data_IF_399721858823
#
_entry.id   IF_399721858823
#
_cell.length_a   1.000
_cell.length_b   1.000
_cell.length_c   1.000
_cell.angle_alpha   90.00
_cell.angle_beta   90.00
_cell.angle_gamma   90.00
#
_symmetry.space_group_name_H-M   'P 1'
#
loop_
_entity.id
_entity.type
_entity.pdbx_description
1 polymer ?
#
# COMPACT_ATOMS: atom_id res chain seq x y z
N UNK A 1 4.27 0.41 -14.53
CA UNK A 1 5.05 1.29 -13.32
C UNK A 1 6.44 1.41 -14.36
N UNK A 2 7.22 2.22 -14.16
CA UNK A 2 8.57 2.48 -14.63
C UNK A 2 9.28 3.37 -12.84
N UNK A 3 10.03 2.65 -12.89
CA UNK A 3 10.61 2.96 -11.92
C UNK A 3 11.56 4.56 -11.63
N UNK A 4 11.60 5.54 -11.28
CA UNK A 4 12.66 6.38 -11.46
C UNK A 4 14.35 5.69 -11.32
N UNK A 5 15.74 6.30 -11.63
CA UNK A 5 16.55 6.43 -11.71
C UNK A 5 16.57 5.98 -10.22
N UNK A 6 16.63 6.78 -9.03
CA UNK A 6 16.94 6.98 -7.55
C UNK A 6 15.96 6.14 -6.74
N UNK A 7 15.03 4.81 -7.42
CA UNK A 7 13.67 4.19 -7.20
C UNK A 7 14.32 2.99 -7.29
N UNK A 8 14.38 2.29 -5.90
CA UNK A 8 14.62 0.32 -6.01
C UNK A 8 13.39 0.13 -5.49
N UNK A 9 13.04 -0.67 -6.08
CA UNK A 9 12.08 -1.78 -5.86
C UNK A 9 12.45 -2.80 -4.63
N UNK A 10 11.78 -3.02 -3.43
CA UNK A 10 12.40 -3.46 -2.66
C UNK A 10 11.22 -4.36 -2.30
N UNK A 11 9.98 -4.65 -2.97
CA UNK A 11 8.85 -5.48 -2.86
C UNK A 11 7.77 -5.80 -3.74
N UNK A 12 7.08 -6.76 -4.20
CA UNK A 12 5.78 -6.83 -4.65
C UNK A 12 5.01 -7.92 -3.89
N UNK A 13 4.43 -6.92 -3.36
CA UNK A 13 2.85 -8.24 -3.14
C UNK A 13 1.54 -8.53 -3.82
N UNK A 14 0.96 -8.99 -3.51
CA UNK A 14 0.01 -9.21 -4.39
C UNK A 14 -1.21 -10.25 -3.71
N UNK A 15 -2.27 -9.50 -4.01
CA UNK A 15 -3.67 -10.24 -2.96
C UNK A 15 -4.75 -9.31 -3.75
N UNK A 16 -6.23 -9.23 -3.03
CA UNK A 16 -7.18 -8.50 -3.51
C UNK A 16 -7.81 -7.26 -2.47
N UNK A 17 -8.88 -6.38 -3.03
CA UNK A 17 -9.54 -5.46 -2.60
C UNK A 17 -10.68 -5.17 -3.01
N UNK A 18 -11.71 -5.60 -2.50
CA UNK A 18 -12.88 -5.09 -2.96
C UNK A 18 -13.45 -6.01 -4.31
N UNK A 19 -13.00 -7.24 -4.04
CA UNK A 19 -12.96 -8.40 -5.30
C UNK A 19 -12.17 -8.00 -6.55
N UNK A 20 -11.52 -6.68 -6.49
CA UNK A 20 -10.28 -6.41 -7.71
C UNK A 20 -9.42 -7.15 -7.30
N UNK A 21 -7.87 -7.76 -8.01
CA UNK A 21 -7.01 -7.80 -7.87
C UNK A 21 -6.15 -6.84 -7.60
N UNK A 22 -5.14 -6.65 -6.75
CA UNK A 22 -4.34 -5.57 -5.91
C UNK A 22 -3.01 -6.32 -6.60
N UNK A 23 -2.33 -5.40 -6.96
CA UNK A 23 -0.84 -5.44 -6.64
C UNK A 23 0.17 -4.29 -5.70
N UNK A 24 0.84 -4.61 -5.32
CA UNK A 24 1.47 -3.49 -4.54
C UNK A 24 2.77 -3.64 -4.56
N UNK A 25 3.24 -2.63 -4.96
CA UNK A 25 4.71 -2.32 -5.02
C UNK A 25 5.26 -1.40 -4.19
N UNK A 26 6.77 -1.88 -3.14
CA UNK A 26 7.04 -0.94 -2.39
C UNK A 26 8.73 -1.49 -2.96
N UNK A 27 8.78 0.38 -2.79
CA UNK A 27 9.88 1.13 -3.62
C UNK A 27 11.16 2.22 -2.20
N UNK A 28 12.13 1.73 -2.23
CA UNK A 28 13.25 2.58 -1.61
C UNK A 28 14.00 3.61 -2.72
N UNK A 29 13.41 5.00 -2.39
CA UNK A 29 14.45 6.47 -2.69
C UNK A 29 14.86 7.02 -1.82
N UNK A 30 16.49 6.74 -1.61
CA UNK A 30 17.10 7.82 -0.57
C UNK A 30 17.41 9.19 -0.78
N UNK A 31 16.74 9.97 -1.87
CA UNK A 31 16.27 10.98 -2.22
C UNK A 31 15.06 12.03 -1.35
N UNK A 32 14.26 11.11 -1.23
CA UNK A 32 13.22 11.29 0.10
C UNK A 32 13.60 11.24 1.49
N UNK A 33 12.24 12.67 1.87
CA UNK A 33 12.60 12.41 3.59
C UNK A 33 11.89 11.60 4.28
N UNK A 34 10.80 10.90 3.35
CA UNK A 34 10.56 9.38 3.68
C UNK A 34 10.73 8.23 2.56
N UNK A 35 11.95 7.55 2.85
CA UNK A 35 12.78 6.74 1.53
C UNK A 35 11.60 5.51 1.61
N UNK A 36 10.98 5.28 2.10
CA UNK A 36 9.99 4.20 2.09
C UNK A 36 8.71 3.92 1.90
N UNK A 37 8.41 3.70 0.77
CA UNK A 37 6.67 3.96 0.70
C UNK A 37 6.27 2.78 -1.02
N UNK A 38 4.95 2.23 -0.62
CA UNK A 38 4.29 1.48 -1.41
C UNK A 38 3.15 2.13 -2.23
N UNK A 39 2.69 1.69 -3.15
CA UNK A 39 1.75 2.17 -4.28
C UNK A 39 1.43 0.72 -4.60
N UNK A 40 0.17 1.01 -4.71
CA UNK A 40 -1.05 -0.02 -4.82
C UNK A 40 -2.10 0.23 -6.71
N UNK A 41 -1.71 -0.90 -7.39
CA UNK A 41 -2.79 -0.61 -8.99
C UNK A 41 -4.11 0.11 -8.15
N UNK A 42 -4.64 0.09 -6.97
CA UNK A 42 -5.97 0.81 -7.08
C UNK A 42 -6.04 1.83 -6.41
N UNK A 43 -4.58 2.63 -6.85
CA UNK A 43 -4.15 3.83 -6.65
C UNK A 43 -4.16 4.38 -5.28
N UNK A 44 -4.38 3.75 -3.77
CA UNK A 44 -3.28 3.91 -2.72
C UNK A 44 -1.98 3.62 -2.82
N UNK A 45 -1.49 5.23 -1.85
CA UNK A 45 -0.10 4.82 -1.51
C UNK A 45 0.02 5.70 -0.52
N UNK A 46 1.53 4.56 0.22
CA UNK A 46 1.70 5.61 1.47
C UNK A 46 3.06 5.26 1.93
N UNK A 47 3.53 6.49 2.26
CA UNK A 47 5.36 6.22 2.42
C UNK A 47 5.57 6.58 3.74
N UNK A 48 6.97 6.69 4.39
CA UNK A 48 7.51 5.98 5.91
C UNK A 48 9.04 6.16 5.80
N UNK A 49 9.47 6.06 7.01
CA UNK A 49 10.85 6.46 7.33
C UNK A 49 11.40 5.41 7.47
N UNK A 50 10.97 4.62 7.95
CA UNK A 50 11.88 3.34 8.14
C UNK A 50 11.38 2.19 7.16
N UNK A 51 11.98 1.19 6.90
CA UNK A 51 11.79 -0.15 6.02
C UNK A 51 10.71 -1.21 6.56
N UNK A 52 10.67 -1.20 8.19
CA UNK A 52 10.00 -2.03 8.88
C UNK A 52 8.33 -1.96 8.57
N UNK A 53 8.19 -0.39 8.83
CA UNK A 53 6.52 -0.39 8.15
C UNK A 53 6.06 -0.71 6.98
N UNK A 54 6.94 -0.63 5.86
CA UNK A 54 6.86 -1.05 4.68
C UNK A 54 5.92 -1.74 3.57
N UNK A 55 6.55 -3.44 4.74
CA UNK A 55 6.16 -4.67 4.11
C UNK A 55 5.07 -5.09 4.63
N UNK A 56 4.61 -4.92 6.14
CA UNK A 56 3.61 -5.03 7.01
C UNK A 56 2.25 -4.21 6.42
N UNK A 57 2.40 -2.92 6.21
CA UNK A 57 1.55 -2.15 5.77
C UNK A 57 0.91 -2.46 3.91
N UNK A 58 2.01 -2.89 3.38
CA UNK A 58 1.75 -3.75 1.74
C UNK A 58 0.88 -4.68 2.16
N UNK A 59 1.18 -5.80 3.27
CA UNK A 59 0.70 -7.11 3.02
C UNK A 59 -0.63 -6.54 3.66
N UNK A 60 -0.71 -5.93 4.33
CA UNK A 60 -1.71 -5.84 5.29
C UNK A 60 -3.37 -5.51 4.05
N UNK A 61 -2.45 -4.16 3.47
CA UNK A 61 -3.60 -3.37 1.88
C UNK A 61 -3.79 -4.72 1.25
N UNK A 62 -2.84 -5.64 0.83
CA UNK A 62 -3.21 -6.56 -0.49
C UNK A 62 -4.16 -7.66 0.19
N UNK A 63 -3.96 -8.00 1.43
CA UNK A 63 -4.69 -9.00 2.06
C UNK A 63 -5.36 -8.52 3.46
N UNK A 64 -6.48 -7.62 3.20
CA UNK A 64 -7.56 -6.90 4.23
C UNK A 64 -8.44 -7.90 5.21
N UNK A 65 -7.90 -8.16 6.30
CA UNK A 65 -8.56 -9.03 7.20
C UNK A 65 -9.90 -8.72 7.55
N UNK A 66 -10.64 -9.56 8.40
CA UNK A 66 -12.58 -9.50 8.34
C UNK A 66 -12.54 -7.82 8.99
N UNK A 67 -11.68 -7.55 9.94
CA UNK A 67 -11.70 -6.68 10.86
C UNK A 67 -11.74 -4.83 10.00
N UNK A 68 -10.56 -5.31 9.24
CA UNK A 68 -10.20 -3.88 7.89
C UNK A 68 -11.84 -4.04 6.97
N UNK A 69 -12.11 -5.21 6.82
CA UNK A 69 -13.31 -4.94 6.02
C UNK A 69 -14.52 -4.35 6.74
N UNK A 70 -14.62 -4.41 7.83
CA UNK A 70 -16.01 -3.88 9.43
C UNK A 70 -15.74 -2.23 9.04
N UNK A 71 -14.34 -1.95 8.89
CA UNK A 71 -14.05 -0.73 9.30
C UNK A 71 -14.18 0.16 8.16
N UNK A 72 -13.39 -0.69 6.51
CA UNK A 72 -13.72 0.07 5.48
C UNK A 72 -15.57 0.26 5.26
N UNK A 73 -16.23 -0.85 5.53
CA UNK A 73 -17.39 -0.19 5.59
C UNK A 73 -18.56 0.40 6.18
N UNK A 74 -17.93 0.30 7.46
CA UNK A 74 -18.02 1.63 8.16
C UNK A 74 -18.01 3.36 7.92
N UNK A 75 -16.43 2.90 7.53
CA UNK A 75 -16.00 4.49 6.75
C UNK A 75 -16.47 5.01 5.74
N UNK A 76 -17.35 3.76 4.74
CA UNK A 76 -18.13 4.16 3.54
C UNK A 76 -19.54 4.72 4.00
N UNK A 77 -19.81 4.14 5.16
CA UNK A 77 -21.21 4.33 5.49
C UNK A 77 -21.29 5.80 6.39
N UNK A 78 -20.16 6.15 6.47
CA UNK A 78 -20.05 7.69 7.67
C UNK A 78 -20.24 8.19 6.22
N UNK A 79 -19.37 8.42 5.43
CA UNK A 79 -19.42 8.91 3.97
C UNK A 79 -20.22 9.18 3.13
N UNK A 80 -20.82 8.34 3.29
CA UNK A 80 -22.69 8.41 2.57
C UNK A 80 -23.57 9.01 3.40
N UNK A 81 -23.37 9.33 4.33
CA UNK A 81 -23.76 10.64 5.16
C UNK A 81 -23.22 11.94 5.49
#
# INVERSE_FOLDING_TARGET
MQLKENEFRVGTFHGRHDGAQAKVTAIRDDTRPEPYFWMCTCGASRSFLTEDAVFPTAWRHTHPTHLDRLRQWATRRLRAR
#
